data_IF_927793482510
#
_entry.id   IF_927793482510
#
_cell.length_a   1.000
_cell.length_b   1.000
_cell.length_c   1.000
_cell.angle_alpha   90.00
_cell.angle_beta   90.00
_cell.angle_gamma   90.00
#
_symmetry.space_group_name_H-M   'P 1'
#
loop_
_entity.id
_entity.type
_entity.pdbx_description
1 polymer ?
#
# COMPACT_ATOMS: atom_id res chain seq x y z
N UNK A 1 25.09 -33.47 -26.37
CA UNK A 1 24.46 -32.22 -26.46
C UNK A 1 24.83 -31.37 -27.88
N UNK A 2 23.89 -30.53 -28.30
CA UNK A 2 23.79 -30.04 -29.36
C UNK A 2 24.45 -28.47 -29.19
N UNK A 3 24.47 -27.46 -29.91
CA UNK A 3 25.44 -26.52 -29.75
C UNK A 3 24.29 -25.70 -29.41
N UNK A 4 23.02 -26.10 -29.90
CA UNK A 4 21.85 -25.19 -29.01
C UNK A 4 21.68 -25.43 -27.82
N UNK A 5 21.95 -26.61 -27.19
CA UNK A 5 21.58 -26.75 -26.00
C UNK A 5 22.82 -26.22 -25.08
N UNK A 6 23.98 -25.95 -25.94
CA UNK A 6 24.79 -25.55 -24.73
C UNK A 6 24.69 -23.67 -24.91
N UNK A 7 23.99 -23.55 -26.26
CA UNK A 7 24.01 -21.76 -26.52
C UNK A 7 22.47 -21.36 -25.06
N UNK A 8 21.77 -22.12 -25.47
CA UNK A 8 20.40 -22.34 -24.29
C UNK A 8 20.99 -22.16 -22.75
N UNK A 9 21.99 -23.28 -22.29
CA UNK A 9 22.54 -23.58 -20.73
C UNK A 9 23.22 -22.26 -20.93
N UNK A 10 24.15 -21.02 -21.46
CA UNK A 10 24.79 -20.43 -21.71
C UNK A 10 24.11 -18.85 -21.04
N UNK A 11 22.68 -18.85 -21.88
CA UNK A 11 21.65 -17.81 -21.47
C UNK A 11 21.02 -17.73 -20.39
N UNK A 12 20.62 -19.33 -20.00
CA UNK A 12 20.30 -19.44 -18.32
C UNK A 12 21.07 -19.23 -17.53
N UNK A 13 22.25 -19.48 -17.21
CA UNK A 13 23.35 -19.27 -16.39
C UNK A 13 23.06 -17.47 -16.47
N UNK A 14 23.87 -16.69 -17.58
CA UNK A 14 23.66 -15.61 -17.49
C UNK A 14 22.40 -14.92 -16.99
N UNK A 15 20.92 -15.19 -17.49
CA UNK A 15 20.07 -15.18 -16.86
C UNK A 15 19.77 -15.04 -15.59
N UNK A 16 20.18 -15.73 -14.95
CA UNK A 16 20.51 -16.00 -13.38
C UNK A 16 21.65 -15.52 -12.87
N UNK A 17 22.79 -15.18 -13.75
CA UNK A 17 23.91 -14.16 -13.03
C UNK A 17 23.16 -12.58 -12.63
N UNK A 18 22.34 -12.48 -13.96
CA UNK A 18 21.69 -11.34 -14.04
C UNK A 18 20.46 -10.96 -12.40
N UNK A 19 19.58 -11.90 -12.82
CA UNK A 19 18.49 -11.69 -12.08
C UNK A 19 19.12 -12.28 -9.95
N UNK A 20 20.49 -12.69 -9.98
CA UNK A 20 20.86 -12.32 -8.24
C UNK A 20 21.90 -11.11 -8.57
N UNK A 21 22.29 -10.56 -9.41
CA UNK A 21 22.99 -9.17 -9.29
C UNK A 21 21.64 -8.25 -9.28
N UNK A 22 20.80 -8.22 -8.87
CA UNK A 22 19.50 -7.09 -8.79
C UNK A 22 19.96 -5.57 -9.56
N UNK A 23 21.12 -5.52 -10.05
CA UNK A 23 21.18 -4.55 -11.22
C UNK A 23 20.54 -3.87 -12.24
N UNK A 24 19.51 -5.08 -13.19
CA UNK A 24 19.19 -5.12 -13.83
C UNK A 24 17.40 -4.98 -13.22
N UNK A 25 16.59 -4.43 -14.07
CA UNK A 25 15.07 -4.57 -14.19
C UNK A 25 14.85 -6.29 -14.35
N UNK A 26 13.74 -6.65 -13.75
CA UNK A 26 13.52 -8.12 -13.83
C UNK A 26 12.78 -8.49 -15.54
N UNK A 27 11.82 -6.98 -15.74
CA UNK A 27 11.68 -7.07 -16.74
C UNK A 27 12.46 -6.97 -18.11
N UNK A 28 13.40 -6.16 -17.71
CA UNK A 28 14.75 -6.32 -18.56
C UNK A 28 15.55 -6.95 -18.99
N UNK A 29 15.28 -8.28 -18.28
CA UNK A 29 16.30 -9.07 -18.19
C UNK A 29 15.83 -10.04 -18.81
N UNK A 30 14.39 -10.69 -18.65
CA UNK A 30 13.39 -11.31 -19.50
C UNK A 30 13.48 -11.05 -21.15
N UNK A 31 13.30 -9.12 -21.33
CA UNK A 31 13.45 -9.37 -23.20
C UNK A 31 14.95 -9.49 -23.48
N UNK A 32 15.45 -9.31 -22.53
CA UNK A 32 16.87 -9.66 -23.03
C UNK A 32 17.59 -11.17 -23.13
N UNK A 33 16.77 -12.06 -22.90
CA UNK A 33 17.16 -13.94 -22.83
C UNK A 33 16.10 -13.92 -24.21
N UNK A 34 14.70 -13.01 -24.21
CA UNK A 34 14.07 -12.88 -25.81
C UNK A 34 14.64 -12.47 -27.12
N UNK A 35 15.63 -11.92 -26.74
CA UNK A 35 16.48 -10.97 -27.66
C UNK A 35 17.58 -12.09 -28.15
N UNK A 36 17.72 -12.24 -26.99
CA UNK A 36 19.35 -13.26 -27.44
C UNK A 36 18.86 -15.21 -28.06
N UNK A 37 17.63 -15.21 -27.38
CA UNK A 37 17.00 -16.62 -28.12
C UNK A 37 16.87 -16.49 -29.68
N UNK A 38 16.40 -14.98 -30.01
CA UNK A 38 15.94 -14.90 -31.36
C UNK A 38 16.84 -14.15 -32.02
N UNK A 39 17.90 -13.77 -31.70
CA UNK A 39 18.91 -13.49 -32.50
C UNK A 39 19.94 -14.86 -32.50
N UNK A 40 20.24 -15.40 -31.83
CA UNK A 40 21.04 -17.07 -31.95
C UNK A 40 20.28 -18.09 -32.77
N UNK A 41 18.48 -17.62 -33.23
CA UNK A 41 18.19 -18.45 -34.39
C UNK A 41 17.61 -19.84 -33.58
N UNK A 42 17.92 -19.70 -32.66
CA UNK A 42 17.18 -20.82 -31.71
C UNK A 42 15.49 -20.46 -31.22
N UNK A 43 14.97 -19.71 -31.86
CA UNK A 43 13.69 -19.35 -31.60
C UNK A 43 13.28 -18.60 -32.71
N UNK A 44 12.28 -18.86 -33.68
CA UNK A 44 10.98 -17.96 -34.80
C UNK A 44 11.07 -16.80 -33.87
N UNK A 45 10.15 -15.60 -34.56
CA UNK A 45 9.87 -14.49 -33.99
C UNK A 45 8.58 -14.98 -33.48
N UNK A 46 8.04 -15.68 -34.33
CA UNK A 46 6.27 -16.35 -33.81
C UNK A 46 6.14 -17.18 -32.61
N UNK A 47 7.53 -17.95 -32.30
CA UNK A 47 7.54 -18.89 -31.25
C UNK A 47 8.03 -17.60 -30.06
N UNK A 48 8.90 -17.00 -30.47
CA UNK A 48 9.62 -15.93 -29.35
C UNK A 48 8.25 -15.04 -28.78
N UNK A 49 7.59 -14.72 -29.90
CA UNK A 49 6.27 -13.97 -29.01
C UNK A 49 4.67 -14.55 -28.94
N UNK A 50 4.74 -15.99 -29.07
CA UNK A 50 3.66 -16.73 -28.67
C UNK A 50 3.74 -16.56 -27.20
N UNK A 51 4.51 -16.44 -26.60
CA UNK A 51 4.50 -16.06 -24.83
C UNK A 51 3.69 -14.87 -24.06
N UNK A 52 3.14 -13.91 -25.15
CA UNK A 52 2.69 -12.87 -25.04
C UNK A 52 0.77 -12.92 -25.38
N UNK A 53 0.92 -14.00 -26.38
CA UNK A 53 -0.34 -14.58 -26.52
C UNK A 53 -0.95 -15.62 -25.71
N UNK A 54 -0.20 -16.46 -24.54
CA UNK A 54 -0.46 -17.49 -24.46
C UNK A 54 -1.87 -17.15 -23.36
N UNK A 55 -2.37 -17.86 -23.32
CA UNK A 55 -3.64 -18.23 -22.45
C UNK A 55 -3.52 -17.86 -20.67
N UNK A 56 -2.46 -18.25 -19.92
CA UNK A 56 -1.89 -17.90 -18.81
C UNK A 56 -1.65 -16.18 -18.62
N UNK A 57 -0.48 -15.80 -19.61
CA UNK A 57 -0.36 -14.57 -19.73
C UNK A 57 -1.87 -13.57 -19.96
N UNK A 58 -2.43 -13.85 -20.62
CA UNK A 58 -3.82 -12.86 -20.89
C UNK A 58 -4.91 -13.24 -19.52
N UNK A 59 -4.94 -14.33 -18.82
CA UNK A 59 -5.52 -14.40 -17.35
C UNK A 59 -5.23 -13.90 -16.51
N UNK A 60 -3.42 -13.66 -16.43
CA UNK A 60 -3.00 -12.94 -15.28
C UNK A 60 -3.21 -11.29 -15.35
N UNK A 61 -3.06 -10.94 -16.70
CA UNK A 61 -3.28 -9.72 -17.10
C UNK A 61 -4.79 -9.07 -16.94
N UNK A 62 -5.99 -10.34 -16.99
CA UNK A 62 -7.26 -10.10 -16.28
C UNK A 62 -7.41 -9.97 -15.12
N UNK A 63 -6.70 -10.65 -13.91
CA UNK A 63 -6.62 -10.83 -12.87
C UNK A 63 -5.93 -9.77 -12.13
N UNK A 64 -5.15 -8.79 -12.85
CA UNK A 64 -4.70 -7.89 -12.43
C UNK A 64 -5.92 -6.42 -12.27
N UNK A 65 -6.90 -6.57 -13.59
CA UNK A 65 -7.93 -5.33 -13.45
C UNK A 65 -8.65 -5.81 -12.73
N UNK A 66 -9.37 -7.54 -12.54
CA UNK A 66 -10.53 -7.50 -11.68
C UNK A 66 -10.19 -7.11 -10.35
N UNK A 67 -8.56 -7.77 -10.02
CA UNK A 67 -8.35 -7.07 -8.21
C UNK A 67 -8.19 -5.62 -8.30
N UNK A 68 -7.88 -4.80 -9.15
CA UNK A 68 -7.93 -3.66 -9.51
C UNK A 68 -9.60 -2.89 -8.94
N UNK A 69 -10.55 -3.54 -9.72
CA UNK A 69 -11.85 -3.43 -9.43
C UNK A 69 -12.16 -4.00 -8.22
N UNK A 70 -11.52 -4.70 -7.38
CA UNK A 70 -12.09 -5.39 -5.99
C UNK A 70 -11.66 -3.89 -4.70
N UNK A 71 -10.26 -3.76 -5.07
CA UNK A 71 -9.87 -2.51 -4.20
C UNK A 71 -9.96 -1.28 -4.54
N UNK A 72 -10.72 -1.17 -5.46
CA UNK A 72 -10.78 0.54 -5.74
C UNK A 72 -12.24 0.59 -5.75
N UNK A 73 -13.13 -0.35 -5.60
CA UNK A 73 -14.34 -0.15 -4.72
C UNK A 73 -14.26 -0.30 -3.22
N UNK A 74 -13.48 -0.40 -2.60
CA UNK A 74 -13.09 -0.93 -1.36
C UNK A 74 -13.85 -2.08 -0.85
N UNK A 75 -13.88 -2.83 -1.78
CA UNK A 75 -15.01 -4.03 -1.49
C UNK A 75 -14.49 -5.30 0.14
N UNK A 76 -13.13 -4.64 0.36
CA UNK A 76 -12.55 -5.01 1.68
C UNK A 76 -12.96 -4.62 2.77
N UNK A 77 -13.44 -3.41 2.71
CA UNK A 77 -13.67 -2.38 4.05
C UNK A 77 -14.51 -2.77 4.96
N UNK A 78 -15.81 -3.71 4.92
CA UNK A 78 -16.41 -3.94 6.07
C UNK A 78 -15.95 -5.65 6.50
N UNK A 79 -15.02 -5.75 5.99
CA UNK A 79 -14.15 -7.18 6.54
C UNK A 79 -12.91 -6.76 7.39
N UNK A 80 -12.24 -5.50 7.09
CA UNK A 80 -11.60 -4.64 7.74
C UNK A 80 -12.39 -4.07 8.65
N UNK A 81 -13.29 -3.59 9.18
CA UNK A 81 -14.39 -2.72 10.29
C UNK A 81 -14.62 -3.88 11.49
N UNK A 82 -15.13 -5.47 10.49
CA UNK A 82 -15.31 -5.91 11.52
C UNK A 82 -14.36 -6.74 12.21
N UNK A 83 -12.82 -6.82 11.64
CA UNK A 83 -11.44 -6.96 12.55
C UNK A 83 -11.20 -6.00 13.36
N UNK A 84 -11.60 -4.75 13.40
CA UNK A 84 -11.23 -4.28 14.31
C UNK A 84 -11.80 -3.81 14.86
N UNK A 85 -13.15 -4.94 15.57
CA UNK A 85 -13.90 -4.90 17.11
C UNK A 85 -13.52 -6.20 17.23
N UNK A 86 -12.69 -6.97 17.09
CA UNK A 86 -11.89 -8.06 18.26
C UNK A 86 -10.71 -7.44 18.94
N UNK A 87 -11.01 -7.64 20.09
CA UNK A 87 -10.14 -6.70 21.19
C UNK A 87 -9.32 -8.08 21.89
N UNK A 88 -9.47 -9.50 21.46
CA UNK A 88 -8.61 -10.59 21.56
C UNK A 88 -7.41 -10.79 20.91
N UNK A 89 -5.76 -10.18 21.10
CA UNK A 89 -4.95 -10.44 20.55
C UNK A 89 -4.70 -11.72 19.25
N UNK A 90 -4.72 -13.18 20.13
CA UNK A 90 -4.71 -14.36 19.37
C UNK A 90 -5.71 -14.72 18.41
N UNK A 91 -6.73 -14.28 18.72
CA UNK A 91 -8.05 -14.23 17.78
C UNK A 91 -8.10 -13.40 16.62
N UNK A 92 -7.16 -11.92 16.93
CA UNK A 92 -7.40 -11.14 15.80
C UNK A 92 -6.30 -11.50 14.89
N UNK A 93 -5.29 -12.13 15.60
CA UNK A 93 -4.25 -12.63 13.95
C UNK A 93 -4.75 -13.91 13.39
N UNK A 94 -4.99 -14.42 14.24
CA UNK A 94 -5.67 -15.86 13.75
C UNK A 94 -6.95 -15.63 12.72
N UNK A 95 -7.45 -14.51 13.02
CA UNK A 95 -8.85 -13.81 11.99
C UNK A 95 -8.08 -13.41 11.14
N UNK A 96 -7.07 -12.66 10.80
CA UNK A 96 -6.15 -11.47 9.95
C UNK A 96 -6.16 -12.95 9.38
N UNK A 97 -5.15 -13.98 9.84
CA UNK A 97 -4.44 -15.23 8.62
C UNK A 97 -5.56 -15.85 8.35
N UNK A 98 -6.66 -16.57 8.33
CA UNK A 98 -8.15 -17.03 8.11
C UNK A 98 -8.09 -16.33 6.74
N UNK A 99 -8.75 -15.02 6.98
CA UNK A 99 -9.31 -14.14 5.82
C UNK A 99 -8.26 -13.49 4.93
N UNK A 100 -6.92 -13.22 5.05
CA UNK A 100 -5.88 -12.89 4.31
C UNK A 100 -5.96 -14.08 3.55
N UNK A 101 -5.52 -15.66 3.88
CA UNK A 101 -5.35 -16.76 3.13
C UNK A 101 -6.49 -17.17 2.12
N UNK A 102 -7.82 -16.88 2.56
CA UNK A 102 -8.91 -17.05 2.15
C UNK A 102 -9.10 -16.12 0.82
N UNK A 103 -9.05 -15.02 1.04
CA UNK A 103 -8.47 -14.30 -0.06
C UNK A 103 -7.09 -14.04 -0.96
N UNK A 104 -6.22 -14.37 -0.51
CA UNK A 104 -5.43 -14.63 -1.35
C UNK A 104 -5.39 -15.67 -1.99
N UNK A 105 -6.05 -16.54 -1.95
CA UNK A 105 -6.89 -18.01 -3.37
C UNK A 105 -7.57 -17.08 -4.59
N UNK A 106 -7.78 -15.98 -4.63
CA UNK A 106 -8.49 -15.11 -5.41
C UNK A 106 -8.13 -13.88 -5.83
N UNK A 107 -6.79 -13.11 -5.12
CA UNK A 107 -6.98 -11.71 -4.89
C UNK A 107 -5.35 -11.28 -4.84
N UNK A 108 -4.88 -11.23 -5.72
CA UNK A 108 -3.14 -10.35 -5.99
C UNK A 108 -2.41 -10.49 -4.20
N UNK A 109 -1.66 -11.59 -3.60
CA UNK A 109 -1.36 -11.29 -2.55
C UNK A 109 -0.48 -9.95 -2.16
N UNK A 110 0.18 -9.35 -2.70
CA UNK A 110 1.06 -7.69 -2.46
C UNK A 110 -0.22 -6.98 -2.09
N UNK A 111 -0.99 -6.83 -3.50
CA UNK A 111 -2.58 -5.81 -2.83
C UNK A 111 -3.33 -6.25 -1.68
N UNK A 112 -3.50 -7.29 -1.55
CA UNK A 112 -4.53 -7.38 -0.46
C UNK A 112 -3.34 -7.36 0.89
N UNK A 113 -1.56 -7.67 1.04
CA UNK A 113 -0.98 -7.43 2.18
C UNK A 113 -1.16 -5.88 2.42
N UNK A 114 -1.15 -5.11 1.30
CA UNK A 114 -0.74 -3.75 0.95
C UNK A 114 -2.53 -3.19 1.79
N UNK A 115 -3.12 -3.57 1.35
CA UNK A 115 -4.68 -2.78 2.18
C UNK A 115 -4.86 -3.21 3.22
N UNK A 116 -4.80 -4.76 3.62
CA UNK A 116 -4.76 -5.10 4.82
C UNK A 116 -3.15 -4.11 6.19
N UNK A 117 -2.55 -3.58 5.82
CA UNK A 117 -1.50 -3.28 6.23
C UNK A 117 -1.78 -2.53 7.40
N UNK A 118 -2.12 -1.25 6.96
CA UNK A 118 -2.94 -0.20 7.72
C UNK A 118 -3.86 -0.52 9.07
N UNK A 119 -4.55 -1.32 8.58
CA UNK A 119 -5.80 -2.13 9.50
C UNK A 119 -5.10 -2.33 10.89
N UNK A 120 -4.00 -3.15 9.87
CA UNK A 120 -3.32 -4.22 10.82
C UNK A 120 -2.54 -3.58 11.95
N UNK A 121 -1.65 -2.66 11.59
CA UNK A 121 -1.06 -1.90 12.26
C UNK A 121 -1.77 -0.90 13.12
N UNK A 122 -2.72 -0.39 12.71
CA UNK A 122 -3.84 0.40 14.13
C UNK A 122 -4.36 -0.65 14.96
N UNK A 123 -4.85 -1.72 14.61
CA UNK A 123 -5.30 -2.91 15.59
C UNK A 123 -3.77 -3.66 16.13
N UNK A 124 -2.80 -3.54 15.60
CA UNK A 124 -1.66 -4.02 16.79
C UNK A 124 -1.57 -2.75 18.23
N UNK A 125 -1.74 -1.85 17.53
CA UNK A 125 -1.84 -0.77 18.30
C UNK A 125 -2.04 -0.52 19.12
N UNK A 126 -3.18 -0.59 19.40
CA UNK A 126 -4.89 -1.14 19.95
C UNK A 126 -4.84 -1.90 21.10
N UNK A 127 -4.20 -2.70 20.45
CA UNK A 127 -3.87 -4.42 20.84
C UNK A 127 -2.81 -4.54 21.78
N UNK A 128 -1.92 -3.38 21.48
CA UNK A 128 -0.72 -3.61 22.58
C UNK A 128 0.31 -4.47 21.90
N UNK A 129 0.51 -5.05 20.42
CA UNK A 129 0.56 -6.14 20.69
C UNK A 129 1.51 -5.82 19.61
N UNK A 130 3.17 -6.28 18.90
CA UNK A 130 4.13 -5.91 17.88
C UNK A 130 3.59 -6.46 16.86
N UNK A 131 3.73 -5.56 15.87
CA UNK A 131 3.50 -5.51 14.35
C UNK A 131 4.13 -6.68 13.69
N UNK A 132 5.34 -7.05 14.02
CA UNK A 132 6.13 -7.67 13.56
C UNK A 132 5.34 -9.29 13.84
N UNK A 133 4.59 -9.80 14.41
CA UNK A 133 3.95 -10.67 15.24
C UNK A 133 2.40 -11.01 14.48
N UNK A 134 2.05 -10.35 13.41
CA UNK A 134 0.85 -10.11 12.96
C UNK A 134 1.34 -10.07 11.42
N UNK A 135 1.96 -9.05 10.90
CA UNK A 135 2.02 -8.44 9.54
C UNK A 135 3.13 -10.05 8.82
N UNK A 136 4.11 -10.38 9.58
CA UNK A 136 5.07 -11.85 9.10
C UNK A 136 3.96 -12.86 8.57
N UNK A 137 3.02 -13.37 10.14
CA UNK A 137 2.29 -14.28 9.48
C UNK A 137 1.46 -13.78 7.99
N UNK A 138 0.78 -12.80 8.44
CA UNK A 138 0.24 -12.25 7.39
C UNK A 138 0.30 -12.65 5.85
N UNK A 139 1.97 -11.86 5.57
CA UNK A 139 2.45 -12.19 4.54
C UNK A 139 2.42 -13.54 3.68
N UNK A 140 2.70 -14.30 4.74
CA UNK A 140 2.90 -15.61 4.61
C UNK A 140 1.25 -16.63 4.48
N UNK A 141 0.96 -16.15 5.27
CA UNK A 141 -0.88 -16.99 4.94
C UNK A 141 -1.34 -16.26 3.46
N UNK A 142 -1.55 -14.83 3.29
CA UNK A 142 -1.25 -14.49 1.81
C UNK A 142 -1.35 -15.56 1.11
N UNK A 143 0.30 -15.69 0.92
CA UNK A 143 0.68 -16.79 -0.26
C UNK A 143 0.55 -18.47 0.24
N UNK A 144 0.23 -18.80 0.63
CA UNK A 144 -0.58 -20.11 1.42
C UNK A 144 -1.56 -20.24 0.71
N UNK A 145 -2.37 -18.92 0.69
CA UNK A 145 -4.02 -18.78 -0.08
C UNK A 145 -3.59 -18.71 -1.71
N UNK A 146 -2.54 -18.03 -1.78
CA UNK A 146 -2.45 -17.87 -3.28
C UNK A 146 -1.96 -19.12 -4.08
N UNK A 147 -1.48 -20.45 -3.38
CA UNK A 147 -1.29 -21.86 -3.70
C UNK A 147 -2.19 -22.69 -4.24
N UNK A 148 -3.72 -22.08 -3.28
CA UNK A 148 -4.85 -23.28 -2.98
C UNK A 148 -5.88 -23.05 -4.33
N UNK A 149 -5.49 -22.21 -4.92
CA UNK A 149 -6.06 -21.93 -6.28
C UNK A 149 -5.21 -22.16 -7.41
N UNK A 150 -5.69 -22.02 -8.82
CA UNK A 150 -4.99 -21.81 -9.76
C UNK A 150 -4.91 -20.02 -10.10
N UNK A 151 -6.25 -19.38 -9.72
CA UNK A 151 -5.43 -17.81 -9.97
C UNK A 151 -5.12 -17.25 -8.80
N UNK A 152 -5.07 -17.63 -7.57
CA UNK A 152 -4.31 -16.80 -6.52
C UNK A 152 -2.57 -16.38 -6.77
N UNK A 153 -1.61 -17.33 -7.70
CA UNK A 153 -0.40 -17.07 -8.09
C UNK A 153 0.04 -17.18 -9.28
N UNK A 154 0.27 -16.79 -10.21
CA UNK A 154 0.82 -16.86 -11.59
C UNK A 154 2.02 -17.89 -12.08
N UNK A 155 2.78 -18.32 -11.02
CA UNK A 155 3.02 -19.62 -10.90
C UNK A 155 2.31 -20.51 -11.21
N UNK A 156 1.21 -20.76 -10.76
CA UNK A 156 0.12 -21.95 -10.70
C UNK A 156 -0.39 -22.15 -12.16
N UNK A 157 -0.82 -20.29 -12.68
CA UNK A 157 -1.16 -20.46 -13.88
C UNK A 157 -0.03 -20.70 -15.10
N UNK A 158 1.00 -20.34 -14.80
CA UNK A 158 2.25 -20.65 -16.01
C UNK A 158 2.86 -22.37 -15.84
N UNK A 159 2.48 -23.24 -15.11
CA UNK A 159 2.76 -24.52 -14.79
C UNK A 159 1.67 -24.91 -15.24
N UNK A 160 0.33 -24.75 -15.32
CA UNK A 160 -0.80 -24.73 -15.68
C UNK A 160 -0.81 -25.11 -17.69
N UNK A 161 -0.43 -23.93 -17.95
CA UNK A 161 0.00 -23.90 -19.60
C UNK A 161 1.05 -24.45 -19.81
N UNK A 162 2.30 -24.59 -19.07
CA UNK A 162 3.49 -25.67 -19.50
C UNK A 162 2.83 -27.14 -19.78
N UNK A 163 1.86 -27.64 -18.45
CA UNK A 163 1.43 -28.33 -18.78
C UNK A 163 0.89 -28.72 -20.06
N UNK A 164 -0.20 -28.51 -19.96
CA UNK A 164 -1.07 -28.27 -21.39
C UNK A 164 -0.35 -28.46 -23.04
N UNK A 165 0.76 -27.93 -22.85
CA UNK A 165 1.76 -27.64 -23.46
C UNK A 165 2.36 -28.69 -23.86
N UNK A 166 2.99 -29.49 -22.67
CA UNK A 166 3.45 -30.95 -23.30
C UNK A 166 2.31 -32.16 -22.59
N UNK A 167 0.96 -31.59 -23.30
CA UNK A 167 0.01 -32.72 -23.62
C UNK A 167 -0.68 -33.40 -22.37
N UNK A 168 -0.26 -32.76 -21.39
CA UNK A 168 -1.10 -32.94 -19.99
C UNK A 168 -3.07 -32.48 -19.85
N UNK A 169 -3.64 -32.70 -19.31
CA UNK A 169 -4.78 -32.01 -19.22
C UNK A 169 -4.90 -30.84 -18.26
N UNK A 170 -5.76 -30.12 -18.82
CA UNK A 170 -5.31 -28.35 -18.24
C UNK A 170 -6.18 -28.60 -16.55
N UNK A 171 -5.34 -28.13 -15.51
CA UNK A 171 -5.76 -27.86 -14.35
C UNK A 171 -7.20 -27.34 -14.09
N UNK A 172 -8.14 -28.15 -13.33
CA UNK A 172 -9.06 -26.87 -13.22
C UNK A 172 -8.89 -25.64 -11.62
N UNK A 173 -9.73 -25.06 -11.55
CA UNK A 173 -9.46 -23.65 -10.72
C UNK A 173 -9.61 -24.23 -9.43
N UNK A 174 -9.63 -25.09 -9.24
CA UNK A 174 -9.65 -26.09 -7.73
C UNK A 174 -8.85 -27.14 -7.45
N UNK A 175 -8.20 -27.54 -8.04
CA UNK A 175 -7.09 -28.97 -8.73
C UNK A 175 -6.04 -28.35 -7.36
N UNK A 176 -5.81 -27.48 -7.26
CA UNK A 176 -4.85 -27.45 -6.42
C UNK A 176 -5.07 -27.07 -4.75
N UNK A 177 -6.57 -26.78 -4.15
CA UNK A 177 -7.04 -26.66 -3.32
C UNK A 177 -7.06 -27.64 -1.86
N UNK A 178 -6.74 -29.25 -2.66
CA UNK A 178 -6.14 -30.28 -1.81
C UNK A 178 -5.36 -30.40 -0.88
N UNK A 179 -4.06 -29.88 -1.71
CA UNK A 179 -3.08 -29.41 -1.20
C UNK A 179 -2.11 -28.52 -0.76
N UNK A 180 -3.16 -27.36 -1.35
CA UNK A 180 -3.12 -25.78 -1.16
C UNK A 180 -3.84 -25.94 0.72
N UNK A 181 -4.39 -25.94 0.82
CA UNK A 181 -5.77 -26.17 2.33
C UNK A 181 -4.96 -26.96 3.51
N UNK A 182 -3.99 -27.94 2.80
CA UNK A 182 -3.87 -28.80 3.90
C UNK A 182 -2.30 -27.79 4.10
N UNK A 183 -1.73 -27.28 3.45
CA UNK A 183 -0.39 -26.31 3.51
C UNK A 183 -0.64 -25.29 4.26
N UNK A 184 -2.29 -24.56 3.94
CA UNK A 184 -2.75 -23.46 4.11
C UNK A 184 -2.96 -23.85 5.98
N UNK A 185 -4.03 -24.93 7.00
CA UNK A 185 -3.81 -25.27 7.95
C UNK A 185 -2.55 -25.59 8.71
N UNK A 186 -1.78 -26.84 8.25
CA UNK A 186 -0.26 -26.88 8.61
C UNK A 186 0.29 -25.26 8.82
N UNK A 187 0.44 -24.86 8.14
CA UNK A 187 1.29 -23.20 8.04
C UNK A 187 0.23 -22.50 9.02
N UNK A 188 -0.71 -22.36 8.73
CA UNK A 188 -1.26 -21.13 10.09
C UNK A 188 -1.27 -21.87 11.43
N UNK A 189 -1.63 -22.87 11.60
CA UNK A 189 -1.18 -23.52 12.62
C UNK A 189 0.43 -23.66 13.26
N UNK A 190 0.98 -23.76 12.53
CA UNK A 190 2.70 -23.64 12.65
C UNK A 190 2.91 -22.02 12.83
N UNK A 191 2.53 -21.09 12.70
CA UNK A 191 2.79 -19.69 12.76
C UNK A 191 2.00 -19.14 13.59
N UNK A 192 0.89 -19.84 14.50
CA UNK A 192 0.20 -19.73 15.65
C UNK A 192 0.73 -19.95 16.85
N UNK A 193 1.08 -21.34 16.73
CA UNK A 193 1.92 -21.96 18.04
C UNK A 193 3.46 -21.79 17.92
N UNK A 194 4.07 -21.77 16.69
CA UNK A 194 5.82 -21.95 17.01
C UNK A 194 6.13 -20.63 16.69
N UNK A 195 5.39 -20.02 15.53
CA UNK A 195 5.91 -18.51 14.93
C UNK A 195 5.96 -17.62 16.28
N UNK A 196 4.46 -17.27 17.05
CA UNK A 196 4.51 -16.74 18.37
C UNK A 196 6.33 -17.02 18.96
N UNK A 197 7.13 -17.68 18.81
CA UNK A 197 8.18 -18.03 19.88
C UNK A 197 9.15 -17.83 18.97
N UNK A 198 9.62 -17.39 17.53
CA UNK A 198 10.34 -17.14 16.93
C UNK A 198 10.27 -15.70 16.30
N UNK A 199 9.29 -14.96 16.72
CA UNK A 199 8.80 -13.83 16.16
C UNK A 199 9.29 -12.66 17.26
N UNK A 200 9.80 -11.27 16.95
CA UNK A 200 10.58 -10.26 17.96
C UNK A 200 9.05 -9.90 18.67
N UNK A 201 9.07 -10.26 20.05
CA UNK A 201 8.65 -9.79 21.10
C UNK A 201 8.87 -8.34 21.21
N UNK A 202 9.64 -7.60 21.29
CA UNK A 202 10.08 -6.43 21.20
C UNK A 202 8.87 -5.28 20.62
N UNK A 203 8.00 -4.54 21.81
CA UNK A 203 7.62 -3.65 21.56
C UNK A 203 8.40 -2.59 22.11
N UNK A 204 9.09 -2.04 21.22
CA UNK A 204 9.79 -0.81 21.98
C UNK A 204 8.62 -0.10 22.87
N UNK A 205 8.16 -0.20 24.17
CA UNK A 205 6.93 0.31 24.43
C UNK A 205 6.61 1.61 24.34
N UNK A 206 7.60 2.74 23.32
CA UNK A 206 7.71 3.91 22.96
C UNK A 206 7.59 3.81 21.41
N UNK A 207 7.78 2.57 20.40
CA UNK A 207 7.34 2.14 19.77
C UNK A 207 5.64 1.80 19.66
N UNK A 208 5.10 1.33 20.48
CA UNK A 208 3.33 0.95 20.55
C UNK A 208 2.73 2.19 21.14
N UNK A 209 3.44 3.18 21.42
CA UNK A 209 2.58 4.19 21.74
C UNK A 209 2.93 5.31 21.14
N UNK A 210 3.64 5.06 19.81
CA UNK A 210 4.00 5.90 18.69
C UNK A 210 3.54 5.21 17.44
N UNK A 211 2.82 3.96 17.21
CA UNK A 211 2.17 3.42 16.05
C UNK A 211 0.42 3.82 16.59
N UNK A 212 0.13 4.56 16.86
CA UNK A 212 -1.21 5.53 16.87
C UNK A 212 -0.98 6.29 15.67
N UNK A 213 -1.29 5.47 14.56
CA UNK A 213 -1.43 5.83 13.09
C UNK A 213 -2.70 7.20 13.11
N UNK A 214 -2.40 8.43 13.35
CA UNK A 214 -3.07 9.84 13.67
C UNK A 214 -2.63 11.13 13.98
N UNK A 215 -1.32 10.09 14.60
CA UNK A 215 -0.48 11.93 15.68
C UNK A 215 0.66 12.32 14.60
N UNK A 216 -0.01 13.55 14.33
CA UNK A 216 1.07 14.38 13.28
C UNK A 216 1.51 15.70 13.78
N UNK A 217 2.48 16.43 13.70
CA UNK A 217 3.05 17.36 14.07
C UNK A 217 2.73 18.19 12.75
N UNK A 218 2.30 19.50 12.96
CA UNK A 218 2.42 20.37 12.31
C UNK A 218 2.24 21.87 12.75
N UNK A 219 2.61 22.86 11.63
CA UNK A 219 2.93 24.13 11.95
C UNK A 219 1.54 24.96 12.56
N UNK A 220 1.07 25.49 13.23
CA UNK A 220 -0.25 26.31 13.29
C UNK A 220 -0.04 27.93 13.74
N UNK A 221 0.02 28.59 12.80
CA UNK A 221 0.21 30.43 13.34
C UNK A 221 -1.16 30.61 13.49
N UNK A 222 -0.90 31.75 14.76
CA UNK A 222 -1.78 32.28 15.62
C UNK A 222 -2.36 33.65 14.98
N UNK A 223 -3.67 33.68 14.50
CA UNK A 223 -4.31 34.89 13.65
C UNK A 223 -4.48 35.58 14.81
N UNK A 224 -4.76 37.61 13.92
CA UNK A 224 -4.59 38.66 14.78
C UNK A 224 -6.09 38.61 15.74
N UNK A 225 -6.72 37.39 15.16
CA UNK A 225 -8.20 37.17 16.01
C UNK A 225 -8.48 36.13 16.59
N UNK A 226 -7.43 35.51 16.62
CA UNK A 226 -7.22 34.12 17.74
C UNK A 226 -7.66 34.65 18.94
N UNK A 227 -8.56 33.43 19.69
CA UNK A 227 -9.26 33.65 21.27
C UNK A 227 -8.15 33.19 22.51
N UNK A 228 -6.94 32.88 21.55
CA UNK A 228 -5.43 32.39 22.46
C UNK A 228 -4.65 33.65 22.50
N UNK A 229 -5.05 34.89 22.07
CA UNK A 229 -3.99 36.07 22.22
C UNK A 229 -4.16 36.89 23.77
N UNK A 230 -3.34 36.46 24.46
CA UNK A 230 -3.11 36.79 25.52
C UNK A 230 -3.44 36.15 26.77
N UNK A 231 -3.25 34.66 26.67
CA UNK A 231 -3.37 33.67 27.07
C UNK A 231 -2.41 32.57 27.27
N UNK A 232 -1.77 31.98 28.27
CA UNK A 232 -0.85 31.05 28.35
C UNK A 232 -1.58 30.10 27.93
N UNK A 233 -0.99 28.86 27.38
CA UNK A 233 -1.28 27.11 26.70
C UNK A 233 -1.17 26.83 27.79
N UNK A 234 -0.77 26.93 29.77
CA UNK A 234 -0.94 26.19 30.70
C UNK A 234 -2.79 26.51 30.63
N UNK A 235 -3.22 27.78 30.77
CA UNK A 235 -4.66 28.58 31.05
C UNK A 235 -5.38 28.13 29.92
N UNK A 236 -5.38 27.89 28.72
CA UNK A 236 -5.70 27.09 28.11
C UNK A 236 -5.99 25.68 27.10
N UNK A 237 -5.46 25.03 28.36
CA UNK A 237 -5.80 23.78 28.65
C UNK A 237 -6.35 22.62 27.46
N UNK A 238 -5.22 22.82 26.29
CA UNK A 238 -5.32 22.42 24.70
C UNK A 238 -5.12 20.65 24.74
N UNK A 239 -4.34 20.23 25.43
CA UNK A 239 -4.39 19.04 25.83
C UNK A 239 -5.51 18.19 26.56
N UNK A 240 -6.36 18.55 26.98
CA UNK A 240 -7.69 18.51 27.79
C UNK A 240 -8.86 18.62 26.87
N UNK A 241 -9.05 19.52 26.14
CA UNK A 241 -9.71 20.06 25.46
C UNK A 241 -9.91 19.36 24.31
N UNK A 242 -8.84 19.55 23.52
CA UNK A 242 -8.71 19.27 21.85
C UNK A 242 -7.51 18.00 21.78
N UNK A 243 -7.17 17.53 22.82
CA UNK A 243 -6.05 16.27 23.02
C UNK A 243 -4.93 16.60 22.10
N UNK A 244 -4.86 18.20 21.70
CA UNK A 244 -3.46 18.40 21.00
C UNK A 244 -2.14 18.86 21.83
N UNK A 245 -1.44 18.79 21.75
CA UNK A 245 -0.03 18.87 22.53
C UNK A 245 0.93 19.68 22.00
N UNK A 246 1.15 20.48 22.46
CA UNK A 246 1.72 22.32 21.66
C UNK A 246 3.31 21.54 22.20
N UNK A 247 4.65 21.40 21.49
CA UNK A 247 5.78 21.09 21.68
C UNK A 247 6.60 22.46 21.94
N UNK A 248 6.18 23.20 21.00
CA UNK A 248 7.12 24.38 20.88
C UNK A 248 6.24 25.43 20.15
N UNK A 249 7.20 26.37 20.99
CA UNK A 249 6.70 28.31 20.41
C UNK A 249 7.48 28.57 19.73
N UNK A 250 6.91 29.29 18.45
CA UNK A 250 8.38 29.89 17.53
C UNK A 250 7.42 31.21 17.37
N UNK A 251 8.35 31.91 18.14
CA UNK A 251 8.11 33.57 18.23
C UNK A 251 9.43 34.41 16.80
N UNK A 252 8.38 34.92 15.99
CA UNK A 252 10.45 35.47 15.05
C UNK A 252 11.43 33.86 15.18
N UNK A 253 12.26 34.69 15.60
CA UNK A 253 13.81 33.68 15.29
C UNK A 253 13.98 33.01 17.00
N UNK A 254 12.83 33.33 17.89
CA UNK A 254 13.24 32.45 18.96
C UNK A 254 12.53 31.59 19.16
N UNK A 255 12.89 30.20 19.34
CA UNK A 255 12.63 29.18 19.87
C UNK A 255 12.45 28.89 21.26
N UNK A 256 10.82 28.26 21.83
CA UNK A 256 10.50 28.76 23.34
C UNK A 256 9.86 26.87 23.04
N UNK A 257 10.84 25.70 23.78
CA UNK A 257 10.50 24.53 24.36
C UNK A 257 8.90 24.53 25.42
N UNK A 258 8.22 23.83 25.66
CA UNK A 258 7.67 23.48 26.40
C UNK A 258 6.68 24.56 27.12
N UNK A 259 6.24 25.66 26.03
CA UNK A 259 6.18 27.09 26.19
C UNK A 259 4.69 27.31 27.60
N UNK A 260 4.90 26.18 28.45
CA UNK A 260 3.43 26.27 29.24
C UNK A 260 2.90 27.51 30.13
N UNK A 261 4.01 28.65 30.28
CA UNK A 261 3.41 29.75 31.28
C UNK A 261 3.28 31.06 30.04
N UNK A 262 3.89 30.37 29.00
CA UNK A 262 4.20 31.79 27.80
C UNK A 262 2.80 32.07 27.33
N UNK A 263 2.70 33.37 27.61
CA UNK A 263 1.37 34.35 26.55
C UNK A 263 1.93 34.24 25.35
N UNK A 264 0.23 33.71 24.65
CA UNK A 264 0.64 33.91 23.26
C UNK A 264 0.06 35.51 22.70
N UNK A 265 0.81 35.97 21.22
CA UNK A 265 0.69 36.47 20.91
C UNK A 265 0.24 36.30 19.26
N UNK A 266 -0.11 37.54 18.71
CA UNK A 266 -0.09 37.50 16.92
C UNK A 266 1.16 37.04 15.94
N UNK A 267 0.69 36.13 15.46
CA UNK A 267 2.03 35.57 14.38
C UNK A 267 2.88 34.55 15.23
N UNK A 268 2.35 34.18 16.51
CA UNK A 268 3.25 33.37 17.47
C UNK A 268 2.89 31.62 16.65
N UNK A 269 3.83 30.88 15.78
CA UNK A 269 3.40 29.40 15.35
C UNK A 269 3.84 28.97 16.29
N UNK A 270 2.81 27.41 16.38
CA UNK A 270 2.95 26.50 17.33
C UNK A 270 2.79 25.26 16.53
N UNK A 271 3.86 24.42 16.98
CA UNK A 271 4.66 23.67 16.75
C UNK A 271 3.79 22.18 17.58
N UNK A 272 2.55 22.08 17.15
CA UNK A 272 1.53 21.40 17.55
C UNK A 272 1.53 19.67 17.43
N UNK A 273 1.04 18.80 18.17
CA UNK A 273 1.09 17.11 17.98
C UNK A 273 -0.36 16.87 18.42
N UNK A 274 -0.77 15.89 17.46
CA UNK A 274 -2.34 15.51 17.54
C UNK A 274 -3.04 14.91 16.22
N UNK A 275 -3.92 14.30 16.07
CA UNK A 275 -4.85 13.67 15.42
C UNK A 275 -5.72 14.63 14.74
N UNK A 276 -5.02 14.19 13.17
CA UNK A 276 -5.40 15.15 12.05
C UNK A 276 -7.14 15.85 12.41
N UNK A 277 -7.96 14.83 12.66
CA UNK A 277 -9.12 15.59 12.68
C UNK A 277 -9.41 16.64 14.31
N UNK A 278 -8.23 16.02 15.25
CA UNK A 278 -8.67 17.27 16.54
C UNK A 278 -7.66 18.21 16.00
N UNK A 279 -6.77 18.60 15.09
CA UNK A 279 -5.69 19.37 14.79
C UNK A 279 -6.52 20.71 13.61
N UNK A 280 -7.54 19.40 13.35
CA UNK A 280 -8.40 20.57 12.21
C UNK A 280 -9.18 21.32 12.75
N UNK A 281 -10.21 20.35 13.80
CA UNK A 281 -11.29 21.17 14.73
C UNK A 281 -10.24 22.23 15.80
N UNK A 282 -9.31 21.95 16.03
CA UNK A 282 -8.71 22.97 16.83
C UNK A 282 -8.38 23.83 16.00
N UNK A 283 -7.87 23.63 14.86
CA UNK A 283 -7.44 24.86 14.18
C UNK A 283 -8.77 26.40 13.76
N UNK A 284 -10.14 25.30 13.62
CA UNK A 284 -11.26 25.97 13.17
C UNK A 284 -11.48 26.77 14.64
N UNK A 285 -11.59 26.08 15.52
CA UNK A 285 -12.28 26.53 16.73
C UNK A 285 -11.87 27.80 17.41
N UNK A 286 -10.35 27.48 17.54
CA UNK A 286 -9.23 29.02 17.78
C UNK A 286 -8.38 29.79 16.47
N UNK A 287 -9.04 29.78 15.47
CA UNK A 287 -8.83 30.60 14.31
C UNK A 287 -7.25 30.35 14.09
N UNK A 288 -7.06 29.48 13.90
CA UNK A 288 -5.08 29.75 13.78
C UNK A 288 -5.18 28.59 11.83
N UNK A 289 -3.90 28.96 11.49
CA UNK A 289 -3.75 28.98 10.30
C UNK A 289 -2.68 27.52 10.59
N UNK A 290 -2.94 26.91 9.70
CA UNK A 290 -1.86 25.71 8.94
C UNK A 290 -0.86 26.78 8.34
N UNK A 291 0.60 27.03 8.85
CA UNK A 291 1.77 27.55 8.57
C UNK A 291 2.25 26.68 7.30
N UNK A 292 2.20 26.91 5.95
CA UNK A 292 2.27 26.07 5.19
C UNK A 292 4.05 26.27 4.87
N UNK A 293 4.76 24.95 4.79
CA UNK A 293 6.08 25.12 4.58
C UNK A 293 6.66 25.85 3.13
N UNK A 294 5.65 26.20 2.81
CA UNK A 294 5.56 27.24 1.46
C UNK A 294 4.73 28.05 0.61
N UNK A 295 4.40 29.39 0.65
CA UNK A 295 3.26 30.12 0.74
C UNK A 295 2.55 29.24 -0.35
N UNK A 296 0.99 29.43 0.10
CA UNK A 296 0.07 28.83 -1.14
C UNK A 296 -0.49 29.96 -2.00
N UNK A 297 -0.08 29.94 -2.99
CA UNK A 297 -0.72 30.63 -4.24
C UNK A 297 -2.56 30.22 -4.31
N UNK A 298 -3.47 31.59 -4.30
CA UNK A 298 -4.27 31.14 -4.46
C UNK A 298 -4.85 30.26 -5.35
N UNK A 299 -6.01 29.47 -5.16
CA UNK A 299 -6.43 28.08 -5.99
C UNK A 299 -6.83 28.62 -7.08
N UNK A 300 -5.52 28.00 -7.69
CA UNK A 300 -6.01 28.47 -9.70
C UNK A 300 -6.62 27.12 -9.67
N UNK A 301 -8.18 27.55 -10.54
CA UNK A 301 -8.80 26.39 -11.59
C UNK A 301 -8.68 25.18 -11.33
N UNK A 302 -9.68 24.18 -10.13
CA UNK A 302 -10.52 23.13 -10.90
C UNK A 302 -9.56 22.05 -10.88
N UNK A 303 -8.88 21.57 -9.49
CA UNK A 303 -8.03 20.30 -9.30
C UNK A 303 -8.96 19.91 -7.60
N UNK A 304 -9.76 18.68 -7.78
CA UNK A 304 -10.48 18.06 -6.69
C UNK A 304 -9.36 18.02 -5.32
N UNK A 305 -8.91 18.14 -4.48
CA UNK A 305 -7.72 18.16 -3.63
C UNK A 305 -7.72 17.33 -2.96
N UNK A 306 -6.76 15.95 -2.43
CA UNK A 306 -7.08 14.88 -1.41
C UNK A 306 -6.31 15.05 -0.48
N UNK A 307 -6.07 14.96 0.59
CA UNK A 307 -5.32 14.60 1.88
C UNK A 307 -5.72 13.67 1.79
N UNK A 308 -3.68 12.94 1.74
CA UNK A 308 -3.60 11.35 2.19
C UNK A 308 -1.81 11.58 2.69
N UNK A 309 -2.05 10.45 3.45
CA UNK A 309 -1.01 9.94 4.04
C UNK A 309 0.06 9.11 3.56
N UNK A 310 1.26 9.15 3.27
CA UNK A 310 2.36 8.84 2.89
C UNK A 310 3.56 8.16 3.80
N UNK A 311 3.79 7.03 3.69
CA UNK A 311 4.86 6.48 4.44
C UNK A 311 6.35 6.62 3.69
N UNK A 312 7.09 6.80 4.19
CA UNK A 312 8.47 7.06 3.30
C UNK A 312 8.70 5.49 3.50
N UNK A 313 9.15 4.66 2.70
CA UNK A 313 9.21 3.87 2.47
C UNK A 313 11.05 3.49 2.42
N UNK A 314 12.35 2.11 2.69
CA UNK A 314 13.43 1.91 2.82
C UNK A 314 13.43 1.94 0.75
N UNK A 315 14.75 2.78 0.87
CA UNK A 315 14.93 3.22 -0.56
C UNK A 315 13.89 4.73 -1.37
N UNK A 316 13.74 5.39 -0.34
CA UNK A 316 12.92 6.86 -1.29
C UNK A 316 14.10 7.83 -1.52
N UNK A 317 13.71 8.04 -2.59
CA UNK A 317 14.78 9.51 -2.97
C UNK A 317 14.95 10.15 -1.74
N UNK A 318 13.89 10.94 -1.42
CA UNK A 318 13.61 11.96 -0.15
C UNK A 318 14.50 11.42 0.96
N UNK A 319 15.21 10.41 0.70
CA UNK A 319 15.73 9.91 2.50
C UNK A 319 16.55 10.73 2.39
N UNK A 320 16.66 11.76 3.80
CA UNK A 320 17.96 12.32 4.30
C UNK A 320 18.17 13.78 3.64
N UNK A 321 16.96 14.03 2.56
CA UNK A 321 16.63 15.59 2.48
C UNK A 321 15.37 16.11 3.04
N UNK A 322 15.67 17.36 2.95
CA UNK A 322 14.51 17.93 3.80
C UNK A 322 13.38 18.48 2.53
N UNK A 323 12.62 18.87 3.76
CA UNK A 323 10.98 18.62 3.40
C UNK A 323 11.24 20.12 2.24
N UNK A 324 12.06 21.13 2.57
CA UNK A 324 12.68 22.66 1.75
C UNK A 324 13.39 21.76 0.39
N UNK A 325 14.26 20.95 0.81
CA UNK A 325 15.11 20.68 0.27
C UNK A 325 14.55 19.86 -1.48
N UNK A 326 13.84 18.77 -1.54
CA UNK A 326 12.77 18.26 -1.82
C UNK A 326 12.03 18.73 -2.94
N UNK A 327 11.68 20.54 -2.61
CA UNK A 327 10.37 21.20 -3.14
C UNK A 327 9.38 19.87 -3.33
N UNK A 328 8.62 19.54 -2.74
CA UNK A 328 7.32 18.67 -3.16
C UNK A 328 6.02 19.34 -3.95
N UNK A 329 6.29 20.64 -3.94
CA UNK A 329 5.30 21.06 -4.76
C UNK A 329 5.49 21.24 -6.15
N UNK A 330 6.68 21.01 -6.52
CA UNK A 330 7.63 21.08 -8.04
C UNK A 330 7.84 19.61 -8.62
N UNK A 331 8.19 18.92 -7.47
CA UNK A 331 8.68 17.46 -7.92
C UNK A 331 6.88 16.66 -7.84
N UNK A 332 6.39 16.60 -6.81
CA UNK A 332 5.24 15.74 -6.66
C UNK A 332 3.58 16.74 -6.67
N UNK A 333 4.15 18.12 -7.20
CA UNK A 333 2.57 18.61 -7.51
C UNK A 333 1.38 18.20 -5.23
N UNK A 334 2.36 18.39 -4.44
CA UNK A 334 1.59 17.84 -3.34
C UNK A 334 2.56 18.65 -1.96
N UNK A 335 1.83 19.13 -1.29
CA UNK A 335 1.99 20.35 -0.48
C UNK A 335 2.13 19.27 1.25
N UNK A 336 3.09 19.57 1.82
CA UNK A 336 3.31 18.52 3.04
C UNK A 336 2.70 19.57 4.35
N UNK A 337 1.60 18.77 4.68
CA UNK A 337 0.89 19.86 5.87
C UNK A 337 1.42 18.83 7.43
N UNK A 338 1.79 18.13 7.47
CA UNK A 338 2.54 17.41 8.60
C UNK A 338 3.47 16.22 8.68
N UNK A 339 4.18 15.76 9.43
CA UNK A 339 5.20 14.78 9.31
C UNK A 339 4.94 14.44 10.84
N UNK A 340 4.54 12.96 10.85
CA UNK A 340 4.48 11.90 11.83
C UNK A 340 6.14 11.10 11.73
N UNK A 341 7.02 10.91 12.83
CA UNK A 341 8.14 10.45 13.21
C UNK A 341 8.24 9.61 14.51
N UNK A 342 8.37 8.21 14.15
CA UNK A 342 8.00 7.17 14.98
C UNK A 342 8.88 7.79 16.60
N UNK A 343 9.84 8.05 16.87
CA UNK A 343 10.55 8.00 17.94
C UNK A 343 11.32 9.57 18.60
N UNK A 344 10.87 10.51 17.58
CA UNK A 344 11.73 11.90 18.01
C UNK A 344 10.56 13.22 17.97
N UNK A 345 10.82 13.52 18.99
CA UNK A 345 9.96 15.14 18.81
C UNK A 345 11.47 15.64 17.86
N UNK A 346 10.08 16.10 16.54
CA UNK A 346 11.05 17.39 15.93
C UNK A 346 11.12 18.03 16.26
N UNK A 347 12.51 18.76 16.72
CA UNK A 347 12.78 20.01 17.11
C UNK A 347 12.89 21.69 15.87
N UNK A 348 12.72 20.90 15.04
CA UNK A 348 13.26 21.60 13.69
C UNK A 348 11.63 22.22 12.64
N UNK A 349 11.93 23.39 12.46
CA UNK A 349 10.69 23.58 11.47
C UNK A 349 10.80 22.33 10.44
N UNK A 350 9.19 22.17 10.30
CA UNK A 350 9.00 21.29 9.25
C UNK A 350 9.60 21.33 7.87
N UNK A 351 10.21 22.41 7.29
CA UNK A 351 10.51 22.82 6.12
C UNK A 351 12.60 22.45 6.72
N UNK A 352 12.97 22.20 7.50
CA UNK A 352 13.82 21.68 7.65
C UNK A 352 14.52 20.39 8.30
N UNK A 353 13.19 19.66 8.27
CA UNK A 353 13.38 18.17 8.93
C UNK A 353 13.36 17.12 7.70
N UNK A 354 14.57 16.53 7.77
CA UNK A 354 15.34 16.01 7.22
C UNK A 354 14.33 14.46 7.25
N UNK A 355 13.93 14.04 6.13
CA UNK A 355 13.16 12.88 6.28
C UNK A 355 13.37 11.30 6.45
N UNK A 356 13.24 10.43 7.08
CA UNK A 356 14.44 9.31 7.98
C UNK A 356 12.85 7.85 7.11
N UNK A 357 13.25 6.80 6.98
CA UNK A 357 12.99 5.96 6.54
C UNK A 357 11.49 6.02 7.86
N UNK A 358 9.96 5.68 7.11
CA UNK A 358 9.23 5.35 8.14
C UNK A 358 8.50 6.65 8.78
N UNK A 359 8.95 7.61 8.69
CA UNK A 359 8.08 8.69 8.46
C UNK A 359 6.98 8.55 7.57
N UNK A 360 5.77 9.33 8.46
CA UNK A 360 4.42 9.29 7.52
C UNK A 360 4.12 10.97 7.50
N UNK A 361 4.14 10.92 5.98
CA UNK A 361 4.14 12.36 5.48
C UNK A 361 2.36 12.85 5.54
N UNK A 362 1.86 13.64 5.87
CA UNK A 362 0.55 14.31 5.56
C UNK A 362 0.73 15.20 4.45
N UNK A 363 -0.11 14.95 3.17
CA UNK A 363 0.19 15.41 1.73
C UNK A 363 -1.29 15.73 1.42
N UNK A 364 -0.87 17.50 1.07
CA UNK A 364 -2.44 17.63 0.00
C UNK A 364 -1.54 17.52 -1.11
N UNK A 365 -2.28 17.19 -2.36
CA UNK A 365 -2.37 16.49 -3.62
C UNK A 365 -3.54 16.70 -3.79
N UNK A 366 -3.10 16.96 -5.66
CA UNK A 366 -4.32 16.97 -6.83
C UNK A 366 -4.48 15.67 -6.95
N UNK A 367 -5.83 15.58 -7.48
CA UNK A 367 -5.90 13.88 -8.02
C UNK A 367 -5.27 13.16 -9.30
N UNK A 368 -5.07 14.34 -9.62
CA UNK A 368 -3.67 13.50 -10.73
C UNK A 368 -2.14 13.90 -10.72
N UNK A 369 -2.14 14.36 -9.29
CA UNK A 369 -0.50 14.18 -9.08
C UNK A 369 -0.35 12.93 -7.74
N UNK A 370 -1.50 12.70 -6.88
CA UNK A 370 -1.70 11.50 -6.47
C UNK A 370 -1.46 10.11 -7.32
N UNK A 371 -1.84 9.86 -8.81
CA UNK A 371 -1.76 8.84 -9.73
C UNK A 371 0.57 8.82 -9.69
N UNK A 372 0.83 10.07 -10.03
CA UNK A 372 2.14 9.89 -9.79
C UNK A 372 2.69 9.77 -8.43
N UNK A 373 2.15 10.41 -7.71
CA UNK A 373 2.84 9.81 -5.73
C UNK A 373 3.04 8.18 -6.09
N UNK A 374 1.82 7.93 -6.44
CA UNK A 374 1.75 6.01 -6.06
C UNK A 374 2.71 5.09 -7.13
N UNK A 375 3.51 6.21 -8.08
CA UNK A 375 4.10 5.53 -9.19
C UNK A 375 5.75 5.15 -8.42
N UNK A 376 5.96 6.15 -7.30
CA UNK A 376 6.80 6.66 -6.82
C UNK A 376 7.60 5.58 -5.75
N UNK A 377 8.45 4.40 -6.55
CA UNK A 377 8.66 3.08 -5.50
C UNK A 377 9.01 3.70 -3.75
N UNK A 378 9.18 5.15 -3.36
CA UNK A 378 10.04 5.29 -2.25
C UNK A 378 8.63 5.98 -1.09
N UNK A 379 7.43 6.15 -1.57
CA UNK A 379 6.45 6.94 -1.15
C UNK A 379 5.17 5.82 -1.19
N UNK A 380 5.09 4.80 -0.07
CA UNK A 380 3.66 4.61 0.18
C UNK A 380 2.43 5.12 0.96
N UNK A 381 1.39 5.29 -0.45
CA UNK A 381 -0.03 5.98 0.43
C UNK A 381 -0.92 4.49 1.26
N UNK A 382 -0.76 5.10 2.40
CA UNK A 382 -1.33 4.64 3.40
C UNK A 382 -2.69 4.55 3.51
N UNK A 383 -2.91 5.90 3.50
CA UNK A 383 -4.69 6.13 3.33
C UNK A 383 -5.18 7.63 2.64
N UNK A 384 -6.13 7.43 1.89
CA UNK A 384 -6.73 8.77 1.48
C UNK A 384 -8.09 9.01 2.14
N UNK A 385 -7.95 10.28 2.19
CA UNK A 385 -9.14 11.03 3.14
C UNK A 385 -9.76 11.75 2.12
N UNK A 386 -10.69 11.18 1.05
CA UNK A 386 -11.54 11.76 0.07
C UNK A 386 -12.71 10.62 -0.40
N UNK A 387 -13.09 11.70 -0.29
CA UNK A 387 -15.41 10.78 -0.37
C UNK A 387 -15.02 10.07 -1.34
N UNK A 388 -14.58 8.69 -0.95
CA UNK A 388 -15.00 7.25 -1.62
C UNK A 388 -16.51 6.99 -1.60
N UNK A 389 -17.32 7.36 -1.19
CA UNK A 389 -18.76 7.10 -0.96
C UNK A 389 -19.37 6.59 -2.36
N UNK A 390 -19.18 7.05 -3.57
CA UNK A 390 -19.36 7.15 -4.58
C UNK A 390 -18.81 5.16 -4.85
N UNK A 391 -17.60 4.67 -4.80
CA UNK A 391 -16.81 3.70 -5.03
C UNK A 391 -17.71 2.18 -3.86
N UNK A 392 -17.63 3.27 -3.24
CA UNK A 392 -18.30 1.87 -2.13
C UNK A 392 -19.74 1.29 -2.19
N UNK A 393 -20.19 2.00 -3.32
CA UNK A 393 -21.94 1.39 -3.16
C UNK A 393 -21.66 0.10 -4.98
N UNK A 394 -20.77 0.06 -5.49
CA UNK A 394 -20.28 -0.83 -5.76
C UNK A 394 -19.36 -1.96 -6.05
N UNK A 395 -18.98 -2.08 -4.49
CA UNK A 395 -18.38 -3.10 -3.76
C UNK A 395 -19.15 -4.26 -3.74
N UNK A 396 -20.18 -4.30 -3.98
CA UNK A 396 -21.03 -5.95 -3.40
C UNK A 396 -20.67 -6.39 -5.39
N UNK A 397 -21.26 -5.25 -5.96
CA UNK A 397 -21.23 -5.52 -7.48
C UNK A 397 -19.62 -6.21 -7.79
N UNK A 398 -18.52 -5.50 -7.50
CA UNK A 398 -17.55 -6.19 -8.00
C UNK A 398 -16.84 -7.70 -7.25
N UNK A 399 -17.73 -7.64 -5.90
CA UNK A 399 -17.63 -8.97 -5.45
C UNK A 399 -18.51 -10.38 -6.19
N UNK A 400 -19.65 -9.64 -6.55
CA UNK A 400 -20.51 -10.92 -7.17
C UNK A 400 -19.59 -11.43 -8.86
N UNK A 401 -18.96 -10.20 -9.26
CA UNK A 401 -18.88 -10.43 -10.52
C UNK A 401 -17.61 -11.68 -10.37
N UNK A 402 -16.33 -11.16 -9.32
CA UNK A 402 -15.36 -11.94 -8.99
C UNK A 402 -15.78 -13.55 -8.96
N UNK A 403 -16.78 -13.25 -8.17
CA UNK A 403 -17.71 -14.87 -7.52
C UNK A 403 -18.04 -15.46 -8.85
N UNK A 404 -18.99 -14.74 -9.56
CA UNK A 404 -19.30 -14.97 -11.07
C UNK A 404 -18.12 -15.83 -11.90
N UNK A 405 -16.98 -15.22 -11.66
CA UNK A 405 -15.68 -15.54 -12.80
C UNK A 405 -15.34 -16.80 -12.06
N UNK A 406 -15.29 -16.65 -10.88
CA UNK A 406 -14.56 -18.37 -10.15
C UNK A 406 -15.28 -19.19 -10.18
N UNK A 407 -16.84 -19.02 -10.08
CA UNK A 407 -18.16 -20.09 -10.02
C UNK A 407 -18.05 -20.27 -11.53
N UNK A 408 -18.38 -20.06 -12.36
CA UNK A 408 -18.49 -20.46 -13.70
C UNK A 408 -17.00 -20.66 -14.13
N UNK A 409 -15.69 -20.59 -14.16
CA UNK A 409 -14.60 -21.21 -14.57
C UNK A 409 -14.50 -22.50 -13.63
N UNK A 410 -14.80 -22.66 -11.98
CA UNK A 410 -14.70 -23.66 -11.04
C UNK A 410 -15.91 -25.04 -11.47
N UNK A 411 -16.90 -24.64 -12.21
CA UNK A 411 -17.89 -25.48 -12.63
C UNK A 411 -17.52 -26.11 -14.22
N UNK A 412 -16.50 -25.74 -14.67
CA UNK A 412 -16.09 -25.77 -15.88
C UNK A 412 -16.94 -25.42 -17.28
N UNK A 413 -17.91 -24.61 -16.69
CA UNK A 413 -18.81 -23.91 -17.47
C UNK A 413 -18.17 -23.11 -18.94
N UNK A 414 -17.14 -22.63 -18.47
CA UNK A 414 -16.17 -21.86 -19.51
C UNK A 414 -15.12 -21.60 -19.24
N UNK A 415 -13.86 -21.94 -20.10
CA UNK A 415 -12.65 -21.34 -19.62
C UNK A 415 -12.36 -20.03 -18.76
N UNK A 416 -11.40 -20.58 -17.82
CA UNK A 416 -10.84 -19.85 -17.42
C UNK A 416 -10.59 -18.66 -17.52
N UNK A 417 -9.89 -18.52 -18.99
CA UNK A 417 -9.70 -17.14 -19.78
C UNK A 417 -10.40 -16.66 -20.56
N UNK A 418 -11.77 -16.96 -20.57
CA UNK A 418 -13.05 -16.30 -21.06
C UNK A 418 -13.86 -16.03 -20.22
N UNK A 419 -13.84 -16.44 -18.60
CA UNK A 419 -14.39 -16.01 -17.69
C UNK A 419 -14.15 -14.74 -16.94
N UNK A 420 -12.73 -14.55 -16.90
CA UNK A 420 -11.91 -13.57 -16.41
C UNK A 420 -11.96 -12.43 -17.55
N UNK A 421 -11.94 -12.60 -18.96
CA UNK A 421 -11.92 -11.66 -19.53
C UNK A 421 -13.78 -10.93 -19.42
N UNK A 422 -14.77 -12.09 -19.94
CA UNK A 422 -15.74 -11.27 -19.62
C UNK A 422 -16.47 -10.45 -18.23
N UNK A 423 -15.56 -10.75 -17.25
CA UNK A 423 -15.60 -10.49 -15.78
C UNK A 423 -15.13 -9.00 -16.16
N UNK A 424 -13.74 -8.70 -16.43
CA UNK A 424 -13.11 -7.38 -16.46
C UNK A 424 -14.01 -6.72 -17.81
N UNK A 425 -14.53 -7.07 -18.70
CA UNK A 425 -15.39 -6.07 -18.94
C UNK A 425 -16.81 -5.49 -18.67
N UNK A 426 -17.47 -6.72 -17.70
CA UNK A 426 -17.93 -6.12 -16.57
C UNK A 426 -17.89 -5.16 -15.92
N UNK A 427 -16.91 -5.81 -15.17
CA UNK A 427 -16.79 -4.79 -14.01
C UNK A 427 -16.03 -3.59 -14.85
N UNK A 428 -16.08 -2.91 -16.57
CA UNK A 428 -15.31 -1.81 -16.87
C UNK A 428 -16.80 -1.36 -17.28
N UNK A 429 -18.14 -1.51 -17.75
CA UNK A 429 -19.02 -1.20 -18.16
C UNK A 429 -20.06 -1.30 -16.95
N UNK A 430 -19.97 -1.50 -15.90
CA UNK A 430 -20.48 -0.78 -14.20
C UNK A 430 -19.08 -0.25 -13.57
N UNK A 431 -17.86 0.67 -14.03
CA UNK A 431 -17.51 1.56 -13.77
C UNK A 431 -16.71 1.24 -12.21
N UNK A 432 -16.86 -0.65 -12.54
CA UNK A 432 -16.01 -0.64 -10.56
C UNK A 432 -14.58 -0.45 -10.91
N UNK A 433 -14.07 0.20 -12.10
CA UNK A 433 -12.54 0.71 -12.30
C UNK A 433 -12.49 1.32 -13.62
N UNK A 434 -11.45 2.09 -13.57
CA UNK A 434 -11.14 3.08 -14.75
C UNK A 434 -10.13 2.51 -15.31
N UNK A 435 -9.82 2.79 -16.87
CA UNK A 435 -8.70 1.70 -17.63
C UNK A 435 -7.71 2.35 -17.04
N UNK A 436 -7.70 3.87 -16.63
CA UNK A 436 -6.19 4.03 -15.99
C UNK A 436 -5.87 3.27 -14.33
N UNK A 437 -6.89 2.93 -13.51
CA UNK A 437 -6.72 2.14 -12.14
C UNK A 437 -5.98 0.99 -13.14
N UNK A 438 -6.71 0.27 -14.05
CA UNK A 438 -6.10 -1.17 -14.32
C UNK A 438 -4.85 -1.26 -15.16
N UNK A 439 -4.42 -0.27 -15.83
CA UNK A 439 -3.31 0.19 -15.94
C UNK A 439 -1.90 0.51 -15.00
N UNK A 440 -2.41 0.93 -13.89
CA UNK A 440 -1.53 1.05 -12.91
C UNK A 440 -1.56 0.35 -11.92
N UNK A 441 -2.70 -0.50 -11.87
CA UNK A 441 -2.54 -1.95 -11.28
C UNK A 441 -1.44 -3.11 -11.59
N UNK A 442 -1.26 -2.99 -12.52
CA UNK A 442 -1.16 -3.99 -13.99
C UNK A 442 0.81 -3.84 -13.59
N UNK A 443 1.13 -5.51 -12.95
CA UNK A 443 2.31 -5.46 -12.68
C UNK A 443 2.91 -6.04 -14.30
N UNK A 444 3.36 -5.07 -14.76
CA UNK A 444 4.12 -5.40 -16.35
C UNK A 444 5.25 -6.09 -16.44
N UNK A 445 5.93 -6.08 -15.09
CA UNK A 445 7.57 -7.02 -15.10
C UNK A 445 7.16 -8.22 -14.90
N UNK A 446 5.58 -9.03 -14.66
CA UNK A 446 5.03 -10.39 -14.52
C UNK A 446 4.79 -10.81 -15.55
N UNK A 447 4.05 -9.71 -16.09
CA UNK A 447 3.14 -9.84 -17.60
C UNK A 447 4.16 -9.99 -18.63
N UNK A 448 5.19 -9.05 -18.59
CA UNK A 448 6.56 -9.39 -19.47
C UNK A 448 7.32 -10.60 -19.34
N UNK A 449 7.76 -11.08 -18.02
CA UNK A 449 8.37 -12.11 -17.42
C UNK A 449 8.04 -13.32 -18.02
N UNK A 450 6.51 -13.69 -17.85
CA UNK A 450 5.87 -14.58 -18.29
C UNK A 450 5.62 -14.80 -20.16
#
# INVERSE_FOLDING_TARGET
>A
MSLQAWAVAVIVIGAMALFVSEKLRYDVIGLLVLAALLVSGILTPAEGLSGFSNEATVVVAAMFALNAGLVGTGALDPLIRTLSRIRRPWLLTLSILVIVCFLGAFVKNTALVATFLPVTLSVCARAKTSPARVLIPMSYAAQMGGVCTLLGTSSNLLTNSLAVQHGMPEFGVFDFTKLGALLAVAGIAYLMLIGRWLLPRHIDTEQAENLELGKFVTELRVLADSPLIGESLAAAKLGERFGVYVLELLRGDEHLWAPREQELREGDVLLARGDWQRLEEFKQKLKLEIAPVLDLPEPTQAGRRVLIEALVAPGARVIGDTVEDIDFRWTYNATVLAVQRRSRILREQLKHTRLEVGDILLLLVDEAALRQLRRESGLVVLSERGDTHASRRKAPLAIGILVAVVVVAGLGILPIVVSALVGCAEMALTGCFSFEDVYEAMDWKVVVLL
#
